data_IF_311888118361
#
_entry.id   IF_311888118361
#
_cell.length_a   1.000
_cell.length_b   1.000
_cell.length_c   1.000
_cell.angle_alpha   90.00
_cell.angle_beta   90.00
_cell.angle_gamma   90.00
#
_symmetry.space_group_name_H-M   'P 1'
#
loop_
_entity.id
_entity.type
_entity.pdbx_description
1 polymer ?
#
# COMPACT_ATOMS: atom_id res chain seq x y z
N UNK A 1 45.96 19.13 -12.64
CA UNK A 1 45.50 18.63 -11.14
C UNK A 1 44.28 19.58 -10.62
N UNK A 2 43.93 20.64 -11.31
CA UNK A 2 42.82 21.64 -10.53
C UNK A 2 41.50 21.66 -11.33
N UNK A 3 41.47 20.82 -12.43
CA UNK A 3 39.86 20.36 -12.71
C UNK A 3 39.24 19.53 -12.18
N UNK A 4 40.27 18.60 -12.06
CA UNK A 4 39.08 17.23 -11.22
C UNK A 4 38.60 17.31 -9.85
N UNK A 5 38.86 18.59 -9.14
CA UNK A 5 38.49 18.85 -7.68
C UNK A 5 37.77 19.33 -7.77
N UNK A 6 37.42 20.26 -8.65
CA UNK A 6 36.17 21.65 -9.29
C UNK A 6 34.77 20.27 -9.31
N UNK A 7 35.46 19.11 -10.05
CA UNK A 7 34.18 18.51 -10.66
C UNK A 7 33.49 17.56 -9.23
N UNK A 8 34.61 17.26 -8.06
CA UNK A 8 34.49 16.50 -6.96
C UNK A 8 33.59 17.31 -6.06
N UNK A 9 33.90 18.75 -6.01
CA UNK A 9 33.06 19.38 -5.01
C UNK A 9 31.55 20.01 -5.31
N UNK A 10 31.18 19.53 -6.46
CA UNK A 10 29.75 19.31 -7.27
C UNK A 10 28.94 18.51 -7.06
N UNK A 11 29.78 17.56 -7.17
CA UNK A 11 29.21 15.66 -7.48
C UNK A 11 28.97 15.32 -6.10
N UNK A 12 30.01 15.48 -5.26
CA UNK A 12 29.29 15.32 -3.78
C UNK A 12 28.19 15.93 -2.91
N UNK A 13 28.25 16.94 -3.06
CA UNK A 13 26.02 17.49 -2.71
C UNK A 13 25.26 17.06 -3.25
N UNK A 14 25.31 16.78 -4.97
CA UNK A 14 24.14 16.45 -6.08
C UNK A 14 24.39 15.09 -5.83
N UNK A 15 24.94 14.05 -5.53
CA UNK A 15 24.97 12.73 -4.46
C UNK A 15 24.35 13.20 -3.26
N UNK A 16 25.08 13.89 -2.38
CA UNK A 16 24.16 13.54 -1.38
C UNK A 16 22.62 13.98 -0.93
N UNK A 17 22.05 14.60 -2.26
CA UNK A 17 20.90 15.44 -2.25
C UNK A 17 20.36 14.30 -2.78
N UNK A 18 20.68 13.73 -3.66
CA UNK A 18 19.64 12.43 -4.31
C UNK A 18 19.67 11.25 -3.06
N UNK A 19 20.41 11.18 -2.13
CA UNK A 19 20.21 10.26 -0.32
C UNK A 19 19.60 10.73 0.46
N UNK A 20 19.20 12.33 0.55
CA UNK A 20 18.37 13.11 1.15
C UNK A 20 17.06 13.40 0.75
N UNK A 21 16.32 13.09 -0.37
CA UNK A 21 15.33 12.96 -0.75
C UNK A 21 13.94 11.83 0.22
N UNK A 22 13.16 12.39 1.24
CA UNK A 22 12.38 12.09 1.64
C UNK A 22 11.12 12.75 1.85
N UNK A 23 10.13 12.58 0.54
CA UNK A 23 9.39 13.60 0.22
C UNK A 23 7.89 13.72 0.14
N UNK A 24 6.84 13.60 0.82
CA UNK A 24 5.84 12.90 0.62
C UNK A 24 5.09 14.07 -0.34
N UNK A 25 4.14 13.01 -0.83
CA UNK A 25 3.30 13.81 -1.63
C UNK A 25 2.56 15.28 -0.97
N UNK A 26 2.23 16.16 -0.86
CA UNK A 26 1.66 17.26 -0.07
C UNK A 26 0.28 17.66 -0.80
N UNK A 27 -0.74 18.20 -0.35
CA UNK A 27 -1.97 18.34 -0.64
C UNK A 27 -2.81 19.47 -0.17
N UNK A 28 -3.46 20.34 -0.69
CA UNK A 28 -3.35 21.85 0.05
C UNK A 28 -5.11 21.88 0.88
N UNK A 29 -5.94 20.60 0.22
CA UNK A 29 -6.83 20.27 0.64
C UNK A 29 -7.21 19.27 1.56
N UNK A 30 -7.92 19.08 2.60
CA UNK A 30 -8.01 17.95 3.61
C UNK A 30 -8.63 16.63 2.71
N UNK A 31 -9.30 17.09 1.87
CA UNK A 31 -10.23 15.97 1.34
C UNK A 31 -8.93 15.45 0.12
N UNK A 32 -8.07 15.63 -0.13
CA UNK A 32 -6.83 15.28 -1.12
C UNK A 32 -6.12 14.92 -0.77
N UNK A 33 -5.56 15.32 0.49
CA UNK A 33 -4.89 14.89 1.57
C UNK A 33 -5.89 13.71 2.54
N UNK A 34 -6.62 13.26 2.53
CA UNK A 34 -7.18 11.69 3.23
C UNK A 34 -6.86 11.35 2.15
N UNK A 35 -7.30 11.31 1.16
CA UNK A 35 -7.43 10.43 -0.27
C UNK A 35 -6.09 9.97 -0.36
N UNK A 36 -4.88 10.44 -0.44
CA UNK A 36 -3.50 10.17 -0.99
C UNK A 36 -1.92 10.93 0.21
N UNK A 37 -3.06 11.09 0.93
CA UNK A 37 -1.12 11.92 2.58
C UNK A 37 -1.05 10.78 2.68
N UNK A 38 0.43 11.19 3.01
CA UNK A 38 1.14 9.84 3.58
C UNK A 38 1.26 9.90 5.20
N UNK A 39 0.94 8.98 5.68
CA UNK A 39 1.30 8.43 7.04
C UNK A 39 2.72 7.85 7.77
N UNK A 40 3.22 7.72 6.75
CA UNK A 40 4.41 7.44 6.81
C UNK A 40 4.77 5.77 6.76
N UNK A 41 3.41 5.26 5.82
CA UNK A 41 3.38 3.60 5.58
C UNK A 41 4.29 3.03 4.52
N UNK A 42 4.77 4.23 3.63
CA UNK A 42 5.80 3.90 2.85
C UNK A 42 7.45 3.71 3.35
N UNK A 43 7.77 4.44 4.58
CA UNK A 43 9.09 3.67 4.79
C UNK A 43 8.88 2.18 5.63
N UNK A 44 7.93 2.21 6.29
CA UNK A 44 7.88 0.56 6.87
C UNK A 44 7.03 -0.10 6.25
N UNK A 45 6.23 -0.13 5.01
CA UNK A 45 5.71 -1.09 4.11
C UNK A 45 5.36 -0.76 3.35
N UNK A 46 5.71 -0.02 2.50
CA UNK A 46 5.89 0.53 0.92
C UNK A 46 6.58 -0.29 0.23
N UNK A 47 6.06 -0.26 -0.95
CA UNK A 47 6.34 -1.00 -2.50
C UNK A 47 6.66 0.55 -3.35
N UNK A 48 7.99 -0.05 -4.49
CA UNK A 48 8.27 0.44 -4.91
C UNK A 48 7.41 1.05 -6.31
N UNK A 49 7.13 2.44 -6.24
CA UNK A 49 5.60 2.51 -6.82
C UNK A 49 5.63 2.07 -8.41
N UNK A 50 6.70 1.94 -9.44
CA UNK A 50 6.60 0.92 -10.91
C UNK A 50 6.60 -0.38 -10.69
N UNK A 51 7.07 -1.03 -9.33
CA UNK A 51 7.09 -2.56 -9.25
C UNK A 51 5.59 -2.95 -8.75
N UNK A 52 4.81 -2.37 -7.97
CA UNK A 52 3.20 -2.24 -7.73
C UNK A 52 1.79 -1.96 -8.73
N UNK A 53 3.11 -1.04 -9.74
CA UNK A 53 1.79 -0.65 -10.88
C UNK A 53 1.98 -1.88 -11.92
N UNK A 54 2.82 -3.28 -11.89
CA UNK A 54 3.28 -3.42 -13.05
C UNK A 54 2.44 -4.97 -12.41
N UNK A 55 2.36 -5.16 -11.03
CA UNK A 55 1.87 -6.70 -10.56
C UNK A 55 0.37 -7.01 -11.17
N UNK A 56 -0.63 -6.26 -11.03
CA UNK A 56 -1.70 -6.50 -11.42
C UNK A 56 -1.39 -7.12 -12.93
N UNK A 57 -0.84 -6.25 -13.83
CA UNK A 57 -1.06 -7.00 -15.73
C UNK A 57 0.52 -7.71 -15.56
N UNK A 58 1.41 -8.50 -15.05
CA UNK A 58 2.40 -9.46 -15.11
C UNK A 58 1.90 -10.29 -14.29
N UNK A 59 1.10 -10.06 -13.06
CA UNK A 59 0.66 -11.43 -12.74
C UNK A 59 -1.23 -11.47 -12.42
N UNK A 60 -1.96 -11.44 -13.18
CA UNK A 60 -3.39 -11.37 -13.76
C UNK A 60 -3.60 -12.89 -12.42
N UNK A 61 -2.91 -13.66 -12.91
CA UNK A 61 -3.82 -15.26 -12.38
C UNK A 61 -3.57 -15.12 -10.53
N UNK A 62 -3.13 -14.07 -9.77
CA UNK A 62 -2.77 -14.39 -8.77
C UNK A 62 -4.10 -13.29 -8.17
N UNK A 63 -4.74 -12.69 -8.86
CA UNK A 63 -6.24 -11.27 -8.52
C UNK A 63 -7.14 -12.61 -8.17
N UNK A 64 -7.80 -11.93 -7.24
CA UNK A 64 -8.98 -12.54 -6.60
C UNK A 64 -9.65 -12.25 -7.75
N UNK A 65 -10.74 -13.46 -7.93
CA UNK A 65 -12.33 -13.62 -8.71
C UNK A 65 -12.97 -12.82 -8.41
N UNK A 66 -12.68 -11.23 -8.12
CA UNK A 66 -13.69 -10.51 -8.10
C UNK A 66 -13.84 -9.38 -9.22
N UNK A 67 -15.28 -8.53 -9.32
CA UNK A 67 -15.10 -7.88 -10.63
C UNK A 67 -14.66 -6.14 -10.58
N UNK A 68 -14.31 -5.74 -11.83
CA UNK A 68 -12.99 -4.93 -11.78
C UNK A 68 -11.37 -5.63 -12.34
N UNK A 69 -10.80 -4.41 -12.74
CA UNK A 69 -9.34 -4.91 -12.84
C UNK A 69 -8.45 -4.21 -12.28
N UNK A 70 -7.25 -5.41 -12.01
CA UNK A 70 -5.90 -4.88 -11.26
C UNK A 70 -6.61 -4.77 -9.85
N UNK A 71 -6.02 -3.62 -9.35
CA UNK A 71 -6.03 -3.53 -7.77
C UNK A 71 -7.79 -3.07 -7.79
N UNK A 72 -8.23 -2.74 -8.36
CA UNK A 72 -9.97 -2.99 -8.41
C UNK A 72 -10.54 -4.30 -7.74
N UNK A 73 -9.82 -5.20 -7.95
CA UNK A 73 -10.51 -6.47 -7.58
C UNK A 73 -10.15 -6.52 -6.15
N UNK A 74 -9.70 -5.58 -5.50
CA UNK A 74 -9.32 -5.99 -3.83
C UNK A 74 -9.99 -5.62 -3.57
N UNK A 75 -11.32 -4.39 -4.05
CA UNK A 75 -12.33 -3.28 -3.35
C UNK A 75 -11.46 -1.82 -3.33
N UNK A 76 -10.21 -1.69 -4.00
CA UNK A 76 -9.39 -0.20 -3.68
C UNK A 76 -10.39 0.66 -4.87
N UNK A 77 -10.51 1.67 -4.30
CA UNK A 77 -10.86 2.72 -5.50
C UNK A 77 -10.70 3.54 -5.90
N UNK A 78 -11.00 3.72 -7.25
CA UNK A 78 -10.26 4.95 -8.27
C UNK A 78 -11.88 6.07 -8.23
N UNK A 79 -10.68 7.13 -7.91
CA UNK A 79 -12.20 8.37 -8.46
C UNK A 79 -12.21 8.53 -9.84
N UNK A 80 -11.41 8.47 -10.93
CA UNK A 80 -11.58 8.27 -12.35
C UNK A 80 -11.08 6.89 -13.05
N UNK A 81 -11.47 6.56 -14.09
CA UNK A 81 -11.20 5.19 -15.52
C UNK A 81 -9.02 5.79 -15.09
N UNK A 82 -9.06 7.40 -15.15
CA UNK A 82 -7.56 7.63 -15.80
C UNK A 82 -6.66 7.56 -14.32
N UNK A 83 -7.49 7.64 -13.01
CA UNK A 83 -6.42 7.41 -11.92
C UNK A 83 -5.35 6.66 -11.83
N UNK A 84 -4.11 7.10 -11.66
CA UNK A 84 -2.75 5.97 -11.78
C UNK A 84 -2.88 5.65 -10.37
N UNK A 85 -3.34 5.94 -9.39
CA UNK A 85 -3.85 5.36 -7.98
C UNK A 85 -4.74 5.32 -7.66
N UNK A 86 -5.76 4.17 -6.72
CA UNK A 86 -6.64 4.22 -5.76
C UNK A 86 -6.59 5.51 -4.77
N UNK A 87 -7.67 5.71 -4.18
CA UNK A 87 -8.20 6.27 -3.14
C UNK A 87 -7.54 5.47 -1.76
N UNK A 88 -6.76 5.91 -1.05
CA UNK A 88 -6.41 4.93 0.05
C UNK A 88 -4.47 4.84 -0.40
N UNK A 89 -4.39 5.19 -0.77
CA UNK A 89 -3.05 5.05 -1.03
C UNK A 89 -2.17 6.26 -1.24
N UNK A 90 -0.86 6.30 -0.73
CA UNK A 90 0.47 7.65 -0.72
C UNK A 90 1.50 7.41 -1.26
N UNK A 91 1.96 8.28 -1.95
CA UNK A 91 3.60 8.40 -2.24
C UNK A 91 4.09 9.15 -1.72
N UNK A 92 5.33 8.77 -1.93
CA UNK A 92 6.82 9.26 -1.30
C UNK A 92 8.18 9.30 -1.91
N UNK A 93 8.36 10.04 -2.74
CA UNK A 93 10.00 10.05 -3.05
C UNK A 93 11.42 9.77 -2.48
N UNK A 94 11.56 8.47 -2.53
CA UNK A 94 13.08 8.46 -1.87
C UNK A 94 13.98 8.50 -3.01
N UNK A 95 14.98 7.23 -2.63
CA UNK A 95 15.78 6.93 -3.73
C UNK A 95 14.75 6.37 -5.03
N UNK A 96 13.71 5.49 -4.82
CA UNK A 96 12.80 5.17 -5.60
C UNK A 96 11.06 5.79 -4.70
N UNK A 97 10.83 5.53 -6.37
CA UNK A 97 9.05 6.37 -5.43
C UNK A 97 8.62 5.14 -4.58
N UNK A 98 7.91 5.45 -3.41
CA UNK A 98 7.60 4.33 -2.68
C UNK A 98 5.93 4.69 -2.55
N UNK A 99 4.80 3.90 -2.91
CA UNK A 99 3.90 3.41 -2.72
C UNK A 99 3.28 2.57 -1.65
N UNK A 100 2.59 3.56 -0.18
CA UNK A 100 1.78 2.67 0.69
C UNK A 100 0.31 3.27 1.05
N UNK A 101 0.00 2.52 1.98
CA UNK A 101 -1.57 2.24 1.76
C UNK A 101 -1.87 3.55 3.25
N UNK A 102 -2.82 4.36 3.31
CA UNK A 102 -2.84 5.72 4.16
C UNK A 102 -4.90 5.24 4.72
N UNK A 103 -5.07 6.02 5.67
CA UNK A 103 -6.46 5.63 6.13
C UNK A 103 -7.63 5.90 6.01
N UNK A 104 -7.66 6.10 3.65
CA UNK A 104 -8.63 6.17 3.21
C UNK A 104 -8.63 4.80 2.33
N UNK A 105 -7.81 3.73 2.41
CA UNK A 105 -8.02 2.56 2.04
C UNK A 105 -9.23 1.70 2.74
N UNK A 106 -8.76 1.78 3.88
CA UNK A 106 -10.09 1.19 4.86
C UNK A 106 -11.68 2.09 5.60
N UNK A 107 -11.01 3.60 5.17
CA UNK A 107 -12.41 4.68 5.46
C UNK A 107 -12.68 5.51 4.72
N UNK A 108 -12.73 4.63 3.18
CA UNK A 108 -13.65 5.40 1.94
C UNK A 108 -14.47 3.79 1.52
N UNK A 109 -15.54 4.83 1.44
CA UNK A 109 -16.72 3.52 0.92
C UNK A 109 -17.02 4.10 -0.28
N UNK A 110 -18.23 3.46 -1.00
CA UNK A 110 -18.94 3.66 -2.54
C UNK A 110 -20.27 3.49 -2.10
N UNK A 111 -21.68 4.10 -2.21
CA UNK A 111 -23.23 4.04 -1.91
C UNK A 111 -23.68 4.52 -3.07
N UNK A 112 -24.90 3.39 -3.76
CA UNK A 112 -25.48 3.64 -4.87
C UNK A 112 -27.30 3.85 -4.27
N UNK A 113 -27.62 4.85 -4.44
CA UNK A 113 -28.87 4.76 -3.92
C UNK A 113 -30.08 3.54 -4.39
N UNK A 114 -29.39 2.99 -5.84
CA UNK A 114 -30.45 1.88 -6.14
C UNK A 114 -29.28 0.83 -7.41
N UNK A 115 -29.37 -0.02 -7.60
CA UNK A 115 -28.51 -1.21 -8.62
C UNK A 115 -28.26 -0.22 -9.99
N UNK A 116 -29.48 1.15 -10.58
CA UNK A 116 -28.75 1.08 -11.41
C UNK A 116 -28.22 2.71 -11.05
N UNK A 117 -28.16 3.43 -9.99
CA UNK A 117 -27.73 4.70 -10.13
C UNK A 117 -26.10 4.85 -9.70
N UNK A 118 -24.92 5.40 -10.29
CA UNK A 118 -23.73 5.96 -10.09
C UNK A 118 -23.81 5.37 -8.53
N UNK A 119 -22.40 5.01 -8.86
CA UNK A 119 -21.74 5.13 -7.32
C UNK A 119 -20.97 6.24 -6.83
N UNK A 120 -21.60 6.48 -6.16
CA UNK A 120 -20.91 8.11 -5.06
C UNK A 120 -19.96 7.31 -4.22
N UNK A 121 -18.54 8.11 -4.33
CA UNK A 121 -17.69 8.02 -3.43
C UNK A 121 -17.71 8.52 -1.81
N UNK A 122 -17.68 8.12 -0.62
CA UNK A 122 -18.27 8.65 0.55
C UNK A 122 -16.72 8.64 1.52
N UNK A 123 -16.11 9.51 1.77
CA UNK A 123 -15.04 9.72 2.45
C UNK A 123 -15.47 9.66 3.84
N UNK A 124 -14.79 8.75 4.87
CA UNK A 124 -14.98 8.26 6.04
C UNK A 124 -15.77 7.18 6.58
N UNK A 125 -16.48 6.60 4.80
CA UNK A 125 -17.31 5.61 5.26
C UNK A 125 -16.37 4.62 5.40
N UNK A 126 -16.89 3.18 5.98
CA UNK A 126 -16.02 1.83 5.95
C UNK A 126 -15.99 1.41 4.91
N UNK A 127 -14.86 0.99 4.13
CA UNK A 127 -14.45 0.33 3.04
C UNK A 127 -15.11 -0.66 2.68
N UNK A 128 -16.30 -1.13 3.09
CA UNK A 128 -17.38 -2.55 2.90
C UNK A 128 -16.71 -3.21 2.07
N UNK A 129 -16.44 -3.01 0.60
CA UNK A 129 -15.26 -3.57 -0.11
C UNK A 129 -14.32 -4.24 -0.55
N UNK A 130 -12.97 -3.16 0.29
CA UNK A 130 -11.64 -3.62 0.44
C UNK A 130 -11.26 -4.80 1.43
N UNK A 131 -10.49 -5.70 0.64
CA UNK A 131 -10.50 -7.14 1.14
C UNK A 131 -8.69 -6.83 1.09
N UNK A 132 -8.25 -6.21 2.67
CA UNK A 132 -6.68 -6.00 2.82
C UNK A 132 -5.87 -7.03 2.73
N UNK A 133 -6.51 -8.21 3.61
CA UNK A 133 -5.92 -9.91 3.37
C UNK A 133 -5.47 -10.34 2.07
N UNK A 134 -6.56 -10.52 0.95
CA UNK A 134 -6.34 -10.71 -0.09
C UNK A 134 -5.72 -9.83 -0.88
N UNK A 135 -5.20 -8.76 -0.93
CA UNK A 135 -4.50 -7.81 -0.79
C UNK A 135 -3.02 -8.02 -1.10
N UNK A 136 -2.59 -8.62 0.44
CA UNK A 136 -1.25 -8.97 1.19
C UNK A 136 -0.91 -10.39 0.35
N UNK A 137 -2.00 -10.97 0.34
CA UNK A 137 -1.85 -12.68 -0.73
C UNK A 137 -1.36 -12.43 -1.56
N UNK A 138 -1.66 -11.56 -2.55
CA UNK A 138 -1.52 -11.45 -3.76
C UNK A 138 0.04 -11.02 -3.89
N UNK A 139 0.09 -9.79 -2.81
CA UNK A 139 1.45 -9.75 -2.88
C UNK A 139 2.67 -10.41 -3.03
N UNK A 140 2.47 -11.28 -1.68
CA UNK A 140 3.04 -12.57 -1.28
C UNK A 140 3.10 -13.39 -2.35
N UNK A 141 1.88 -13.84 -3.28
CA UNK A 141 2.12 -14.60 -4.21
C UNK A 141 2.77 -14.28 -5.68
N UNK A 142 2.91 -13.33 -5.82
CA UNK A 142 3.59 -12.21 -7.09
C UNK A 142 4.97 -12.36 -6.04
N UNK A 143 5.70 -11.96 -4.84
CA UNK A 143 6.77 -12.07 -4.77
C UNK A 143 7.05 -13.52 -4.79
N UNK A 144 6.71 -14.44 -4.57
CA UNK A 144 7.10 -16.09 -4.52
C UNK A 144 7.31 -16.78 -5.96
N UNK A 145 6.12 -15.83 -6.95
CA UNK A 145 6.18 -15.77 -8.50
C UNK A 145 7.69 -16.49 -9.05
N UNK A 146 8.34 -17.32 -9.97
CA UNK A 146 9.21 -17.60 -10.58
C UNK A 146 8.98 -16.53 -11.09
N UNK A 147 8.58 -15.95 -12.21
CA UNK A 147 8.73 -14.15 -12.92
C UNK A 147 9.00 -13.58 -12.31
N UNK A 148 9.17 -12.99 -10.65
CA UNK A 148 9.50 -11.59 -10.38
C UNK A 148 10.96 -11.50 -9.85
N UNK A 149 11.74 -11.27 -11.31
CA UNK A 149 12.62 -11.25 -11.91
C UNK A 149 12.69 -10.01 -12.81
N UNK A 150 14.02 -9.23 -12.74
CA UNK A 150 14.31 -8.22 -13.50
C UNK A 150 13.58 -8.23 -14.58
N UNK A 151 13.67 -9.40 -15.69
CA UNK A 151 13.57 -9.96 -16.68
C UNK A 151 12.04 -9.16 -17.20
N UNK A 152 11.06 -9.46 -16.31
CA UNK A 152 10.16 -9.59 -16.50
C UNK A 152 9.26 -8.32 -15.95
N UNK A 153 10.00 -7.91 -14.50
CA UNK A 153 9.50 -6.80 -14.40
C UNK A 153 9.40 -5.74 -15.28
N UNK A 154 11.04 -5.70 -15.23
CA UNK A 154 11.16 -4.50 -16.30
C UNK A 154 10.80 -4.03 -17.68
N UNK A 155 10.73 -5.32 -18.55
CA UNK A 155 9.37 -4.57 -19.43
C UNK A 155 8.09 -4.04 -19.26
N UNK A 156 7.63 -4.89 -18.61
CA UNK A 156 6.08 -4.82 -17.83
C UNK A 156 6.17 -3.12 -17.01
N UNK A 157 7.51 -2.37 -16.47
CA UNK A 157 7.88 -0.98 -15.77
C UNK A 157 7.65 -0.26 -16.97
N UNK A 158 8.45 -0.80 -18.22
CA UNK A 158 8.68 0.42 -19.50
C UNK A 158 7.42 0.47 -20.29
N UNK A 159 6.59 -0.83 -20.06
CA UNK A 159 5.40 -0.56 -20.77
C UNK A 159 4.14 0.75 -20.26
N UNK A 160 4.61 0.98 -18.57
CA UNK A 160 3.78 1.73 -18.64
C UNK A 160 4.68 3.07 -17.93
N UNK A 161 5.57 3.19 -18.18
CA UNK A 161 6.58 4.40 -18.00
C UNK A 161 7.38 4.38 -19.33
N UNK A 162 6.77 4.94 -20.56
CA UNK A 162 8.34 4.27 -21.79
C UNK A 162 9.42 5.54 -21.01
N UNK A 163 9.26 6.37 -20.99
CA UNK A 163 10.87 7.39 -20.17
C UNK A 163 11.15 6.86 -19.12
N UNK A 164 10.90 5.45 -18.82
CA UNK A 164 12.12 4.66 -17.34
C UNK A 164 13.42 4.94 -18.07
N UNK A 165 14.00 5.45 -17.47
CA UNK A 165 15.48 5.61 -18.26
C UNK A 165 16.42 4.32 -17.44
N UNK A 166 17.61 4.22 -18.61
CA UNK A 166 18.43 3.47 -18.45
C UNK A 166 19.17 3.41 -16.90
N UNK A 167 19.62 4.31 -16.22
CA UNK A 167 20.38 3.97 -15.17
C UNK A 167 19.39 3.36 -13.81
N UNK A 168 17.74 3.93 -14.20
CA UNK A 168 16.62 3.45 -13.48
C UNK A 168 16.56 2.03 -13.27
N UNK A 169 16.59 2.04 -14.50
CA UNK A 169 16.66 0.05 -15.05
C UNK A 169 17.37 -0.66 -14.45
N UNK A 170 19.15 -0.30 -14.39
CA UNK A 170 20.04 -0.99 -13.72
C UNK A 170 19.81 -0.43 -12.16
N UNK A 171 19.63 0.69 -11.41
CA UNK A 171 19.03 0.10 -9.86
C UNK A 171 17.55 -1.09 -9.34
N UNK A 172 16.70 -0.37 -10.81
CA UNK A 172 15.62 -1.92 -10.35
C UNK A 172 15.97 -3.36 -10.92
N UNK A 173 16.94 -3.40 -11.50
CA UNK A 173 17.72 -4.87 -11.47
C UNK A 173 18.70 -5.45 -10.34
N UNK A 174 19.07 -4.15 -10.39
CA UNK A 174 19.95 -5.07 -9.06
C UNK A 174 20.04 -4.72 -7.88
N UNK A 175 18.77 -3.33 -7.43
CA UNK A 175 18.68 -3.70 -6.22
C UNK A 175 17.69 -3.40 -5.63
N UNK A 176 16.57 -2.78 -6.07
CA UNK A 176 15.39 -2.31 -5.80
C UNK A 176 14.25 -4.19 -6.14
N UNK A 177 14.50 -4.54 -6.94
CA UNK A 177 13.19 -5.71 -7.25
C UNK A 177 14.29 -7.06 -6.58
N UNK A 178 15.61 -7.16 -6.41
CA UNK A 178 16.33 -8.19 -5.19
C UNK A 178 15.52 -8.25 -3.81
N UNK A 179 15.23 -6.70 -3.58
CA UNK A 179 15.41 -6.43 -2.14
C UNK A 179 13.60 -6.10 -1.42
N UNK A 180 13.12 -6.19 -2.71
CA UNK A 180 11.11 -6.08 -2.90
C UNK A 180 11.20 -7.66 -2.69
N UNK A 181 11.77 -8.33 -3.51
CA UNK A 181 11.21 -9.14 -3.67
C UNK A 181 11.21 -10.97 -2.22
N UNK A 182 12.98 -10.28 -1.58
CA UNK A 182 12.67 -10.60 -0.27
C UNK A 182 12.09 -9.68 0.96
N UNK A 183 12.20 -8.39 0.80
CA UNK A 183 11.02 -8.06 2.33
C UNK A 183 9.32 -8.68 1.94
N UNK A 184 8.87 -9.19 0.66
CA UNK A 184 7.82 -9.78 0.52
C UNK A 184 8.39 -11.09 1.14
N UNK A 185 8.66 -11.72 0.94
CA UNK A 185 8.71 -13.33 1.26
C UNK A 185 8.96 -13.19 3.19
N UNK A 186 10.01 -11.89 3.64
CA UNK A 186 10.12 -12.06 4.88
C UNK A 186 8.70 -11.27 5.59
N UNK A 187 7.86 -10.70 4.74
CA UNK A 187 6.26 -10.65 5.33
C UNK A 187 5.86 -11.66 5.17
N UNK A 188 5.79 -12.04 4.47
CA UNK A 188 4.94 -14.03 4.23
C UNK A 188 5.24 -14.76 5.02
N UNK A 189 6.52 -14.62 5.79
CA UNK A 189 6.68 -15.65 6.91
C UNK A 189 6.10 -14.71 8.11
N UNK A 190 6.25 -13.53 8.62
CA UNK A 190 5.52 -12.73 9.45
C UNK A 190 3.95 -12.77 9.00
N UNK A 191 2.95 -12.93 8.64
CA UNK A 191 1.40 -13.55 8.29
C UNK A 191 1.28 -14.61 7.99
N UNK A 192 2.46 -15.55 7.90
CA UNK A 192 1.70 -17.14 8.14
C UNK A 192 0.68 -17.58 8.76
N UNK A 193 0.39 -16.80 10.08
CA UNK A 193 -0.82 -16.71 10.73
C UNK A 193 -2.11 -16.43 10.19
N UNK A 194 -2.06 -15.92 8.79
CA UNK A 194 -2.93 -15.95 8.03
C UNK A 194 -4.01 -16.96 7.44
N UNK A 195 -3.14 -18.51 7.60
CA UNK A 195 -3.42 -19.59 7.23
C UNK A 195 -3.73 -20.63 8.16
N UNK A 196 -3.82 -19.88 9.86
CA UNK A 196 -4.73 -20.45 11.01
C UNK A 196 -5.73 -19.96 11.36
N UNK A 197 -6.80 -19.00 10.64
CA UNK A 197 -7.86 -18.40 10.87
C UNK A 197 -8.82 -18.50 9.92
N UNK A 198 -10.20 -17.98 10.18
CA UNK A 198 -10.81 -18.07 9.30
C UNK A 198 -10.40 -16.30 8.21
N UNK A 199 -10.40 -16.74 7.10
CA UNK A 199 -10.24 -15.69 6.28
C UNK A 199 -11.41 -14.19 6.83
N UNK A 200 -10.94 -13.23 7.05
CA UNK A 200 -10.96 -11.79 7.16
C UNK A 200 -12.27 -11.37 6.20
N UNK A 201 -12.04 -11.12 4.70
CA UNK A 201 -13.14 -10.97 4.10
C UNK A 201 -13.11 -9.66 3.71
N UNK A 202 -13.90 -9.15 2.75
CA UNK A 202 -14.18 -8.10 2.46
C UNK A 202 -14.98 -7.49 3.79
N UNK A 203 -14.56 -5.74 3.70
CA UNK A 203 -15.12 -4.58 4.74
C UNK A 203 -14.14 -5.17 6.08
N UNK A 204 -13.60 -5.52 6.64
CA UNK A 204 -13.07 -6.29 7.32
C UNK A 204 -11.59 -6.30 7.77
N UNK A 205 -10.62 -6.43 9.20
CA UNK A 205 -9.79 -6.54 9.69
C UNK A 205 -9.43 -7.53 10.70
N UNK A 206 -8.48 -8.02 10.67
CA UNK A 206 -7.68 -8.34 11.98
C UNK A 206 -7.42 -7.00 12.77
N UNK A 207 -7.67 -6.95 13.80
CA UNK A 207 -7.41 -5.50 14.78
C UNK A 207 -5.91 -5.30 16.03
N UNK A 208 -5.76 -6.50 15.50
CA UNK A 208 -4.65 -7.05 16.93
C UNK A 208 -3.57 -8.12 16.55
N UNK A 209 -4.03 -9.03 15.66
CA UNK A 209 -2.71 -9.87 15.68
C UNK A 209 -1.96 -9.70 14.65
N UNK A 210 -1.90 -8.18 13.57
CA UNK A 210 -0.78 -7.67 13.10
C UNK A 210 0.17 -6.90 14.10
N UNK A 211 -0.60 -6.73 15.29
CA UNK A 211 0.21 -5.79 16.51
C UNK A 211 1.28 -6.83 17.42
N UNK A 212 0.25 -8.30 17.74
CA UNK A 212 1.51 -8.85 18.09
C UNK A 212 2.73 -9.60 17.33
N UNK A 213 2.52 -9.75 15.53
CA UNK A 213 3.45 -10.11 15.06
C UNK A 213 4.52 -8.14 15.27
N UNK A 214 4.25 -7.42 15.35
CA UNK A 214 4.72 -6.19 15.58
C UNK A 214 5.44 -6.36 16.54
N UNK A 215 5.14 -6.46 18.01
CA UNK A 215 5.54 -6.64 19.62
C UNK A 215 5.86 -8.19 19.31
N UNK A 216 6.71 -8.97 18.46
CA UNK A 216 7.29 -10.22 18.37
C UNK A 216 6.49 -11.42 18.77
N UNK A 217 5.48 -11.61 19.19
CA UNK A 217 4.50 -12.50 20.05
C UNK A 217 4.55 -13.87 18.86
N UNK A 218 4.27 -15.27 19.04
CA UNK A 218 4.24 -16.42 18.89
C UNK A 218 3.01 -16.42 18.41
N UNK A 219 2.64 -16.38 17.18
CA UNK A 219 1.33 -16.86 16.67
C UNK A 219 0.85 -18.00 16.19
N UNK A 220 2.39 -18.84 15.98
CA UNK A 220 1.29 -20.48 15.96
C UNK A 220 0.83 -21.34 16.89
N UNK A 221 0.78 -20.76 18.38
CA UNK A 221 -0.30 -21.73 19.46
C UNK A 221 -1.19 -20.57 19.55
N UNK A 222 -1.08 -19.17 19.05
CA UNK A 222 -2.26 -18.38 19.32
C UNK A 222 -3.34 -18.62 18.05
N UNK A 223 -4.38 -19.22 18.79
CA UNK A 223 -6.08 -19.38 17.90
C UNK A 223 -6.78 -18.04 17.44
N UNK A 224 -6.65 -17.05 18.41
CA UNK A 224 -7.54 -15.97 18.30
C UNK A 224 -7.53 -15.66 17.14
N UNK A 225 -9.11 -14.79 17.23
CA UNK A 225 -9.92 -14.35 16.18
C UNK A 225 -10.13 -13.04 16.34
N UNK A 226 -9.45 -11.70 15.47
CA UNK A 226 -9.46 -10.42 15.76
C UNK A 226 -10.14 -9.51 14.58
N UNK A 227 -10.70 -10.17 13.90
CA UNK A 227 -11.62 -9.92 13.21
C UNK A 227 -12.99 -9.06 13.16
N UNK A 228 -12.73 -7.80 13.01
CA UNK A 228 -13.88 -6.93 12.80
C UNK A 228 -13.74 -6.07 11.55
N UNK A 229 -15.37 -5.35 11.78
CA UNK A 229 -15.76 -4.61 10.24
C UNK A 229 -14.33 -3.37 10.49
N UNK A 230 -14.54 -2.80 9.52
CA UNK A 230 -13.91 -1.27 9.53
C UNK A 230 -14.73 -0.35 10.10
N UNK A 231 -14.22 0.38 10.89
CA UNK A 231 -15.31 1.50 11.35
C UNK A 231 -15.10 2.45 10.85
N UNK A 232 -16.71 3.37 11.15
CA UNK A 232 -16.79 4.49 10.38
C UNK A 232 -15.89 5.89 10.93
N UNK A 233 -15.35 6.69 10.10
CA UNK A 233 -14.93 8.04 10.27
C UNK A 233 -16.06 9.21 10.70
N UNK A 234 -17.55 8.79 10.08
CA UNK A 234 -18.30 10.25 10.52
C UNK A 234 -18.96 10.19 11.90
N UNK A 235 -19.42 11.25 11.88
CA UNK A 235 -19.90 11.53 13.60
C UNK A 235 -19.19 11.32 14.89
N UNK A 236 -17.43 11.62 14.67
CA UNK A 236 -16.20 11.50 15.24
C UNK A 236 -16.71 12.12 16.95
N UNK A 237 -17.31 13.62 16.52
CA UNK A 237 -17.46 14.34 17.60
C UNK A 237 -18.71 13.53 18.45
N UNK A 238 -19.40 12.96 18.54
CA UNK A 238 -19.98 12.29 19.15
C UNK A 238 -19.31 11.32 20.13
N UNK A 239 -18.68 10.96 19.70
CA UNK A 239 -17.60 9.73 20.30
C UNK A 239 -16.49 10.34 21.38
N UNK A 240 -16.65 11.65 21.03
CA UNK A 240 -15.69 12.21 22.22
C UNK A 240 -15.88 11.87 23.69
N UNK A 241 -14.63 11.45 24.32
CA UNK A 241 -14.80 11.40 25.53
C UNK A 241 -15.66 9.84 26.20
N UNK A 242 -15.42 8.77 24.48
CA UNK A 242 -15.48 7.71 24.71
C UNK A 242 -14.48 6.44 24.80
N UNK A 243 -14.37 5.49 24.78
CA UNK A 243 -13.37 4.29 24.18
C UNK A 243 -13.93 4.25 23.27
N UNK A 244 -12.56 4.26 22.44
CA UNK A 244 -12.68 4.00 20.27
C UNK A 244 -12.16 2.62 20.68
N UNK A 245 -11.83 1.98 19.02
CA UNK A 245 -11.98 0.66 18.69
C UNK A 245 -12.84 -0.18 19.52
N UNK A 246 -13.18 -1.19 18.46
CA UNK A 246 -14.27 -2.34 18.54
C UNK A 246 -14.56 -3.21 19.84
N UNK A 247 -12.59 -2.98 20.44
CA UNK A 247 -12.60 -3.46 21.79
C UNK A 247 -12.80 -3.00 22.95
N UNK A 248 -13.13 -1.35 22.90
CA UNK A 248 -13.14 0.06 23.35
C UNK A 248 -11.38 -0.06 24.37
N UNK A 249 -10.35 -0.12 23.91
CA UNK A 249 -9.18 -0.48 23.99
C UNK A 249 -8.36 1.08 24.45
N UNK A 250 -9.29 2.19 23.66
CA UNK A 250 -8.60 3.60 23.53
C UNK A 250 -9.26 4.83 23.61
N UNK A 251 -9.03 5.22 24.34
CA UNK A 251 -9.52 6.82 24.66
C UNK A 251 -9.27 8.21 23.57
N UNK A 252 -7.86 7.81 23.05
CA UNK A 252 -7.41 8.84 22.21
C UNK A 252 -8.00 9.24 20.99
N UNK A 253 -8.79 10.32 20.53
CA UNK A 253 -8.80 10.63 19.03
C UNK A 253 -7.22 11.30 18.55
N UNK A 254 -6.79 11.72 19.36
CA UNK A 254 -5.65 12.88 19.00
C UNK A 254 -4.14 12.16 17.74
#
# INVERSE_FOLDING_TARGET
MRFAAGILCVLAPALLSLFSKDEPEVFAGPQEHFKYGSIGAEGRAGLPYWIWAALPRLFPEHLPNRPGEGYARFGLIFETPASKRPIGTSYREVQVGLVGLNCAACHTGTLRDSPASPRRIILGMPAHQFDLQSYQRFLFACGADPRFTPEHLLPAIRALNPEFSWFDSLLYRFVVIPRTRRGIAEERQRFAWFDQRPPQGPGRVDTFNPYKVFFGFDLKTDTSIGTADLPSLWNQKMREGLWLHWDGNNDLVT
#
